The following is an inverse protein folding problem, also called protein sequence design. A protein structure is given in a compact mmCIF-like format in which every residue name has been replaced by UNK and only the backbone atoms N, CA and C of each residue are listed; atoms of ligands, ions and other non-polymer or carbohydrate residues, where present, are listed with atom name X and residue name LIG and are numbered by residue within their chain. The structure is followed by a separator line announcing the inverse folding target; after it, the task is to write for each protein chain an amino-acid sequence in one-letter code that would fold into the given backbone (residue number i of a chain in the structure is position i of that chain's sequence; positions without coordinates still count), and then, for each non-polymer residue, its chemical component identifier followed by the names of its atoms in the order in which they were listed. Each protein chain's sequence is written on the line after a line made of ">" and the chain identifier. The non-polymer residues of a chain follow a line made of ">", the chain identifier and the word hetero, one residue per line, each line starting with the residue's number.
data_IF_550176244811
#
_entry.id   IF_550176244811
#
_cell.length_a   1.000
_cell.length_b   1.000
_cell.length_c   1.000
_cell.angle_alpha   90.00
_cell.angle_beta   90.00
_cell.angle_gamma   90.00
#
_symmetry.space_group_name_H-M   'P 1'
#
loop_
_entity.id
_entity.type
_entity.pdbx_description
1 polymer ?
#
# COMPACT_ATOMS: atom_id res chain seq x y z
N UNK A 1 19.13 -66.16 -17.47
CA UNK A 1 18.59 -64.88 -17.61
C UNK A 1 17.17 -64.97 -17.78
N UNK A 2 16.15 -65.33 -16.80
CA UNK A 2 14.47 -65.30 -16.87
C UNK A 2 14.34 -65.02 -16.21
N UNK A 3 14.67 -63.82 -15.62
CA UNK A 3 13.75 -63.19 -14.12
C UNK A 3 14.02 -61.89 -13.83
N UNK A 4 13.57 -60.95 -15.19
CA UNK A 4 13.66 -59.75 -15.04
C UNK A 4 12.63 -58.48 -15.92
N UNK A 5 11.21 -59.63 -16.25
CA UNK A 5 10.70 -58.66 -16.62
C UNK A 5 8.93 -58.83 -16.59
N UNK A 6 8.81 -59.12 -15.38
CA UNK A 6 7.25 -59.06 -14.75
C UNK A 6 6.95 -58.43 -13.52
N UNK A 7 7.55 -57.50 -13.10
CA UNK A 7 7.43 -56.59 -12.03
C UNK A 7 7.41 -54.64 -12.34
N UNK A 8 6.68 -54.89 -13.70
CA UNK A 8 6.56 -53.46 -14.18
C UNK A 8 4.74 -53.22 -14.78
N UNK A 9 4.43 -54.18 -14.01
CA UNK A 9 2.99 -53.99 -14.43
C UNK A 9 1.93 -54.02 -14.04
N UNK A 10 2.13 -53.69 -12.91
CA UNK A 10 1.40 -53.97 -11.41
C UNK A 10 1.58 -52.57 -10.49
N UNK A 11 0.94 -51.18 -10.93
CA UNK A 11 0.94 -50.05 -10.49
C UNK A 11 0.31 -48.93 -11.23
N UNK A 12 -0.32 -49.18 -12.09
CA UNK A 12 -1.12 -48.43 -12.85
C UNK A 12 -2.77 -47.88 -12.39
N UNK A 13 -3.06 -47.61 -10.88
CA UNK A 13 -4.51 -47.62 -10.81
C UNK A 13 -4.19 -46.19 -9.60
N UNK A 14 -3.22 -44.90 -10.47
CA UNK A 14 -3.50 -43.70 -9.40
C UNK A 14 -4.47 -42.80 -10.62
N UNK A 15 -5.56 -42.57 -9.64
CA UNK A 15 -6.85 -41.93 -9.92
C UNK A 15 -6.37 -40.72 -10.68
N UNK A 16 -6.79 -40.25 -12.28
CA UNK A 16 -6.64 -39.64 -12.95
C UNK A 16 -8.05 -38.70 -12.59
N UNK A 17 -7.94 -37.72 -11.81
CA UNK A 17 -9.07 -36.73 -11.90
C UNK A 17 -10.08 -36.38 -13.25
N UNK A 18 -10.93 -36.30 -13.66
CA UNK A 18 -11.32 -35.84 -14.84
C UNK A 18 -11.06 -33.89 -14.66
N UNK A 19 -10.33 -33.60 -15.50
CA UNK A 19 -10.85 -32.26 -16.21
C UNK A 19 -12.33 -31.76 -16.32
N UNK A 20 -12.78 -31.00 -15.71
CA UNK A 20 -14.11 -30.06 -15.67
C UNK A 20 -13.93 -29.69 -16.92
N UNK A 21 -14.82 -29.78 -18.03
CA UNK A 21 -14.97 -29.20 -18.89
C UNK A 21 -16.17 -27.96 -18.69
N UNK A 22 -16.15 -27.05 -18.66
CA UNK A 22 -16.83 -25.86 -18.22
C UNK A 22 -17.87 -25.79 -19.95
N UNK A 23 -18.94 -26.22 -19.98
CA UNK A 23 -19.72 -25.99 -21.32
C UNK A 23 -20.52 -24.57 -20.70
N UNK A 24 -20.18 -23.65 -21.17
CA UNK A 24 -20.40 -22.06 -20.91
C UNK A 24 -21.95 -21.99 -22.01
N UNK A 25 -22.93 -22.38 -20.62
CA UNK A 25 -24.33 -21.89 -21.62
C UNK A 25 -24.00 -20.15 -21.29
N UNK A 26 -23.56 -19.24 -21.86
CA UNK A 26 -24.11 -17.93 -21.88
C UNK A 26 -25.13 -17.36 -21.67
N UNK A 27 -26.30 -17.27 -20.30
CA UNK A 27 -26.74 -16.49 -20.33
C UNK A 27 -26.95 -14.99 -19.87
N UNK A 28 -27.19 -14.59 -20.87
CA UNK A 28 -26.44 -13.00 -20.73
C UNK A 28 -27.77 -12.87 -19.36
N UNK A 29 -27.54 -11.78 -18.80
CA UNK A 29 -28.47 -11.47 -17.56
C UNK A 29 -28.20 -10.92 -16.67
N UNK A 30 -27.84 -9.60 -16.32
CA UNK A 30 -27.09 -8.75 -15.93
C UNK A 30 -25.55 -8.62 -15.64
N UNK A 31 -25.09 -7.58 -15.64
CA UNK A 31 -23.68 -6.83 -15.34
C UNK A 31 -23.45 -6.86 -14.07
N UNK A 32 -23.56 -7.84 -13.11
CA UNK A 32 -23.27 -7.91 -11.52
C UNK A 32 -21.97 -6.73 -11.69
N UNK A 33 -21.89 -5.63 -10.95
CA UNK A 33 -20.72 -4.73 -10.42
C UNK A 33 -19.90 -5.24 -9.95
N UNK A 34 -18.87 -5.87 -10.19
CA UNK A 34 -18.01 -6.45 -9.13
C UNK A 34 -17.83 -5.59 -8.22
N UNK A 35 -17.29 -6.24 -6.89
CA UNK A 35 -16.94 -5.11 -5.38
C UNK A 35 -15.35 -4.57 -5.96
N UNK A 36 -15.55 -3.82 -5.01
CA UNK A 36 -13.96 -3.17 -5.18
C UNK A 36 -13.29 -3.57 -4.26
N UNK A 37 -13.61 -4.51 -3.30
CA UNK A 37 -12.87 -5.21 -2.61
C UNK A 37 -13.16 -6.37 -2.09
N UNK A 38 -12.24 -7.58 -2.46
CA UNK A 38 -12.24 -8.99 -2.55
C UNK A 38 -11.78 -9.07 -0.92
N UNK A 39 -12.78 -10.41 -0.49
CA UNK A 39 -12.92 -10.83 0.39
C UNK A 39 -12.88 -12.32 0.16
N UNK A 40 -11.59 -12.56 0.81
CA UNK A 40 -11.47 -14.58 0.69
C UNK A 40 -11.12 -15.18 1.93
N UNK A 41 -11.04 -16.48 2.68
CA UNK A 41 -10.79 -17.46 3.45
C UNK A 41 -9.70 -18.52 2.91
N UNK A 42 -8.50 -18.59 3.10
CA UNK A 42 -7.51 -19.52 3.29
C UNK A 42 -7.86 -19.79 3.97
N UNK A 43 -7.91 -21.59 4.61
CA UNK A 43 -8.38 -21.82 6.10
C UNK A 43 -8.59 -20.75 6.75
N UNK A 44 -7.75 -20.70 7.91
CA UNK A 44 -7.88 -19.18 8.89
C UNK A 44 -7.27 -18.48 8.89
N UNK A 45 -7.20 -17.86 7.27
CA UNK A 45 -6.43 -16.37 6.88
C UNK A 45 -7.11 -15.82 6.64
N UNK A 46 -7.72 -14.31 6.57
CA UNK A 46 -8.38 -13.24 5.68
C UNK A 46 -7.80 -12.94 4.60
N UNK A 47 -8.15 -12.95 3.57
CA UNK A 47 -7.41 -12.21 2.51
C UNK A 47 -8.78 -11.19 2.13
N UNK A 48 -7.97 -9.96 2.12
CA UNK A 48 -8.28 -8.72 1.50
C UNK A 48 -7.46 -8.09 0.02
N UNK A 49 -8.42 -7.95 -0.65
CA UNK A 49 -7.98 -7.55 -1.82
C UNK A 49 -8.64 -6.24 -2.45
N UNK A 50 -7.70 -5.50 -2.35
CA UNK A 50 -7.90 -3.90 -3.26
C UNK A 50 -8.11 -4.39 -4.78
N UNK A 51 -9.51 -3.60 -5.37
CA UNK A 51 -9.91 -4.60 -6.99
C UNK A 51 -10.53 -3.74 -7.34
N UNK A 52 -9.88 -2.52 -7.54
CA UNK A 52 -9.98 -1.48 -9.37
C UNK A 52 -8.55 -1.87 -9.82
N UNK A 53 -8.49 -2.75 -10.26
CA UNK A 53 -7.13 -2.83 -11.38
C UNK A 53 -6.69 -1.41 -12.49
N UNK A 54 -8.33 -1.14 -13.43
CA UNK A 54 -8.10 -0.15 -14.15
C UNK A 54 -7.74 0.94 -13.22
N UNK A 55 -7.79 1.38 -12.51
CA UNK A 55 -7.23 3.03 -11.36
C UNK A 55 -5.70 2.38 -10.56
N UNK A 56 -5.23 1.31 -10.72
CA UNK A 56 -3.86 0.96 -10.16
C UNK A 56 -4.62 1.15 -8.41
N UNK A 57 -5.94 0.31 -8.22
CA UNK A 57 -6.35 0.14 -6.84
C UNK A 57 -6.52 2.19 -6.32
N UNK A 58 -6.60 2.93 -6.56
CA UNK A 58 -7.13 3.78 -6.28
C UNK A 58 -8.35 3.36 -5.46
N UNK A 59 -8.34 4.86 -3.87
CA UNK A 59 -8.95 4.27 -2.92
C UNK A 59 -9.73 5.59 -3.28
N UNK A 60 -10.97 5.17 -3.79
CA UNK A 60 -12.37 6.43 -3.58
C UNK A 60 -12.99 5.80 -2.00
N UNK A 61 -14.39 6.98 -2.09
CA UNK A 61 -14.92 6.83 -0.74
C UNK A 61 -15.48 5.30 -0.81
N UNK A 62 -16.29 4.56 -1.73
CA UNK A 62 -16.78 3.52 -1.49
C UNK A 62 -15.75 2.29 -1.36
N UNK A 63 -14.66 2.06 -1.86
CA UNK A 63 -13.69 1.77 -1.55
C UNK A 63 -12.80 1.54 -0.22
N UNK A 64 -12.93 2.45 0.36
CA UNK A 64 -12.21 2.97 1.72
C UNK A 64 -13.30 2.34 2.59
N UNK A 65 -14.96 2.41 2.54
CA UNK A 65 -15.83 1.82 2.86
C UNK A 65 -15.37 0.35 3.39
N UNK A 66 -15.89 -0.02 2.03
CA UNK A 66 -15.29 -1.52 1.89
C UNK A 66 -14.45 -2.02 2.51
N UNK A 67 -12.80 -1.61 2.50
CA UNK A 67 -11.78 -1.73 3.39
C UNK A 67 -12.05 -1.57 5.03
N UNK A 68 -12.71 -1.01 5.06
CA UNK A 68 -13.03 -0.31 6.48
C UNK A 68 -13.80 -1.47 7.24
N UNK A 69 -15.03 -2.24 6.31
CA UNK A 69 -15.52 -3.04 6.11
C UNK A 69 -14.59 -4.63 6.75
N UNK A 70 -14.52 -4.44 5.59
CA UNK A 70 -13.65 -6.12 5.31
C UNK A 70 -12.43 -6.34 6.68
N UNK A 71 -12.07 -4.80 7.26
CA UNK A 71 -11.28 -5.30 8.20
C UNK A 71 -11.81 -5.23 9.50
N UNK A 72 -12.76 -4.69 9.58
CA UNK A 72 -13.61 -5.20 10.87
C UNK A 72 -14.03 -6.18 11.07
N UNK A 73 -14.45 -7.03 9.91
CA UNK A 73 -14.91 -8.13 10.04
C UNK A 73 -14.34 -9.16 10.55
N UNK A 74 -13.04 -8.67 9.60
CA UNK A 74 -12.12 -9.67 10.25
C UNK A 74 -11.51 -9.39 11.15
N UNK A 75 -11.14 -8.52 12.27
CA UNK A 75 -10.96 -7.92 13.39
C UNK A 75 -11.59 -8.66 14.49
N UNK A 76 -13.12 -8.88 14.05
CA UNK A 76 -14.53 -9.54 15.10
C UNK A 76 -14.58 -11.09 15.13
N UNK A 77 -13.48 -11.47 14.12
CA UNK A 77 -13.42 -13.00 13.44
C UNK A 77 -12.44 -13.80 14.21
N UNK A 78 -12.92 -14.36 15.11
CA UNK A 78 -12.00 -15.07 16.01
C UNK A 78 -11.58 -16.47 15.37
N UNK A 79 -12.13 -16.95 14.20
CA UNK A 79 -11.62 -18.25 13.86
C UNK A 79 -10.36 -17.70 12.72
N UNK A 80 -9.67 -16.10 12.90
CA UNK A 80 -9.40 -16.05 11.42
C UNK A 80 -8.08 -14.79 12.38
N UNK A 81 -6.98 -15.70 12.66
CA UNK A 81 -5.89 -14.96 13.60
C UNK A 81 -5.18 -13.80 12.92
N UNK A 82 -5.01 -14.05 11.90
CA UNK A 82 -4.14 -13.07 10.65
C UNK A 82 -4.85 -12.76 9.37
N UNK A 83 -4.68 -11.55 9.32
CA UNK A 83 -5.61 -10.78 7.94
C UNK A 83 -3.97 -10.73 6.57
N UNK A 84 -4.33 -10.78 5.54
CA UNK A 84 -3.45 -10.42 4.70
C UNK A 84 -4.60 -9.26 3.86
N UNK A 85 -3.51 -8.09 3.67
CA UNK A 85 -4.21 -7.34 2.35
C UNK A 85 -3.08 -6.86 1.23
N UNK A 86 -3.63 -6.76 0.30
CA UNK A 86 -3.06 -6.79 -0.92
C UNK A 86 -3.76 -6.29 -2.09
N UNK A 87 -3.50 -6.09 -3.12
CA UNK A 87 -3.72 -5.14 -4.56
C UNK A 87 -3.63 -6.37 -5.66
N UNK A 88 -5.22 -6.30 -6.42
CA UNK A 88 -5.58 -7.37 -7.72
C UNK A 88 -4.72 -6.26 -8.60
N UNK A 89 -4.28 -7.10 -9.75
CA UNK A 89 -3.81 -6.68 -10.73
C UNK A 89 -2.61 -5.51 -10.98
N UNK A 90 -1.35 -6.37 -10.37
CA UNK A 90 -0.14 -5.73 -10.43
C UNK A 90 0.10 -4.46 -9.83
N UNK A 91 -0.53 -3.94 -9.05
CA UNK A 91 -0.15 -2.81 -7.95
C UNK A 91 -0.82 -2.58 -6.27
N UNK A 92 -0.51 -2.77 -5.31
CA UNK A 92 -0.55 -2.78 -4.53
C UNK A 92 -1.94 -0.91 -4.24
N UNK A 93 -1.49 -0.47 -4.27
CA UNK A 93 -2.65 1.13 -4.44
C UNK A 93 -1.84 2.37 -5.07
N UNK A 94 -2.38 3.12 -6.04
CA UNK A 94 -2.04 4.36 -6.12
C UNK A 94 -2.67 5.78 -5.37
N UNK A 95 -2.71 5.23 -3.93
CA UNK A 95 -3.38 6.09 -2.90
C UNK A 95 -5.06 6.57 -3.11
N UNK A 96 -5.29 7.91 -2.71
CA UNK A 96 -6.73 8.41 -2.14
C UNK A 96 -6.88 8.62 -4.34
N UNK A 97 -8.51 8.60 -4.55
CA UNK A 97 -8.74 8.21 -5.95
C UNK A 97 -8.74 10.18 -6.23
N UNK A 98 -7.86 9.97 -7.42
CA UNK A 98 -7.76 11.59 -8.02
C UNK A 98 -8.79 11.91 -8.85
N UNK A 99 -9.95 11.55 -9.22
CA UNK A 99 -11.53 12.08 -9.63
C UNK A 99 -12.15 12.85 -8.21
N UNK A 100 -11.92 11.77 -7.61
CA UNK A 100 -12.44 12.64 -6.22
C UNK A 100 -11.94 13.55 -5.46
N UNK A 101 -10.51 13.57 -5.42
CA UNK A 101 -9.52 14.44 -4.73
C UNK A 101 -9.35 15.80 -5.95
N UNK A 102 -10.06 15.43 -7.24
CA UNK A 102 -10.58 16.70 -8.20
C UNK A 102 -11.71 17.20 -7.88
N UNK A 103 -12.98 16.40 -7.28
CA UNK A 103 -13.73 17.15 -7.15
C UNK A 103 -13.69 18.29 -5.97
N UNK A 104 -13.30 17.61 -5.08
CA UNK A 104 -12.94 17.73 -3.48
C UNK A 104 -12.20 19.60 -4.41
N UNK A 105 -10.91 19.29 -5.11
CA UNK A 105 -10.15 20.38 -5.27
C UNK A 105 -11.27 21.44 -5.93
N UNK A 106 -11.99 21.51 -6.73
CA UNK A 106 -13.20 21.91 -7.88
C UNK A 106 -14.04 23.25 -6.03
N UNK A 107 -14.37 22.32 -5.49
CA UNK A 107 -15.76 22.85 -4.09
C UNK A 107 -14.10 23.42 -3.42
N UNK A 108 -12.87 23.34 -3.44
CA UNK A 108 -11.87 24.15 -2.62
C UNK A 108 -12.04 23.96 -1.20
N UNK A 109 -12.54 22.39 -1.01
CA UNK A 109 -12.46 21.36 -0.14
C UNK A 109 -11.31 20.45 0.59
N UNK A 110 -11.44 19.69 1.91
CA UNK A 110 -10.62 18.75 1.86
C UNK A 110 -10.81 18.24 3.13
N UNK A 111 -12.57 17.62 2.44
CA UNK A 111 -12.93 16.73 3.42
C UNK A 111 -12.76 15.37 3.50
N UNK A 112 -12.40 14.41 2.95
CA UNK A 112 -12.03 13.80 2.60
C UNK A 112 -10.62 13.52 3.83
N UNK A 113 -10.22 14.48 4.00
CA UNK A 113 -9.13 14.33 5.72
C UNK A 113 -9.56 14.12 7.07
N UNK A 114 -11.04 14.66 6.76
CA UNK A 114 -11.74 14.73 7.90
C UNK A 114 -12.65 13.18 8.48
N UNK A 115 -12.73 12.44 6.98
CA UNK A 115 -13.28 11.08 7.24
C UNK A 115 -13.20 10.00 8.49
N UNK A 116 -13.79 9.96 9.78
CA UNK A 116 -13.70 9.14 11.04
C UNK A 116 -12.39 8.61 11.31
N UNK A 117 -12.52 7.30 10.23
CA UNK A 117 -11.88 6.30 9.74
C UNK A 117 -10.26 6.49 9.35
N UNK A 118 -10.03 7.33 8.56
CA UNK A 118 -8.77 7.40 7.74
C UNK A 118 -10.04 7.72 6.30
N UNK A 119 -8.76 8.39 5.15
CA UNK A 119 -9.27 9.13 3.87
C UNK A 119 -9.14 7.83 3.09
N UNK A 120 -8.43 6.19 3.64
CA UNK A 120 -7.86 5.50 2.85
C UNK A 120 -8.73 4.28 3.20
N UNK A 121 -9.46 4.04 4.35
CA UNK A 121 -10.06 3.18 5.05
C UNK A 121 -9.74 3.03 6.20
N UNK A 122 -9.60 1.87 7.45
CA UNK A 122 -9.24 1.98 9.03
C UNK A 122 -7.95 2.84 8.98
N UNK A 123 -7.51 3.68 8.87
CA UNK A 123 -5.87 3.94 9.11
C UNK A 123 -6.05 4.57 10.52
N UNK A 124 -6.62 4.88 11.09
CA UNK A 124 -7.08 5.96 12.42
C UNK A 124 -7.45 4.46 13.52
N UNK A 125 -7.65 3.37 13.21
CA UNK A 125 -8.01 2.28 13.90
C UNK A 125 -6.71 1.79 14.65
N UNK A 126 -6.52 1.58 15.57
CA UNK A 126 -5.92 0.32 16.31
C UNK A 126 -6.58 -1.31 16.79
N UNK A 127 -5.99 -1.69 15.77
CA UNK A 127 -6.24 -2.85 15.45
C UNK A 127 -5.74 -4.22 16.30
N UNK A 128 -6.72 -5.15 16.57
CA UNK A 128 -6.08 -6.01 17.93
C UNK A 128 -5.79 -7.58 17.38
N UNK A 129 -5.71 -7.96 15.89
CA UNK A 129 -5.06 -8.90 14.92
C UNK A 129 -3.93 -8.38 13.96
N UNK A 130 -2.80 -8.91 13.64
CA UNK A 130 -2.12 -8.74 12.71
C UNK A 130 -2.55 -8.86 11.32
N UNK A 131 -2.03 -7.81 10.56
CA UNK A 131 -2.35 -7.80 9.03
C UNK A 131 -0.78 -8.02 8.59
N UNK A 132 -0.31 -8.61 7.50
CA UNK A 132 0.47 -8.91 6.34
C UNK A 132 -0.16 -8.31 4.96
N UNK A 133 0.98 -7.37 4.43
CA UNK A 133 0.80 -6.63 3.39
C UNK A 133 1.54 -7.15 2.57
N UNK A 134 1.07 -7.95 1.29
CA UNK A 134 1.84 -8.15 0.12
C UNK A 134 1.36 -6.73 -0.93
N UNK A 135 2.80 -6.56 -1.27
CA UNK A 135 3.20 -5.48 -2.03
C UNK A 135 3.50 -5.91 -3.39
N UNK A 136 2.67 -5.88 -4.26
CA UNK A 136 2.87 -5.74 -5.96
C UNK A 136 3.15 -4.24 -6.97
N UNK A 137 3.58 -4.03 -7.51
CA UNK A 137 3.49 -2.48 -8.38
C UNK A 137 3.87 -1.22 -7.56
N UNK A 138 2.46 -0.95 -7.73
CA UNK A 138 2.54 0.74 -6.75
C UNK A 138 1.91 0.88 -5.56
N UNK A 139 2.72 0.79 -4.64
CA UNK A 139 2.35 1.38 -2.88
C UNK A 139 2.83 2.96 -2.95
N UNK A 140 1.96 3.90 -3.30
CA UNK A 140 2.00 5.25 -3.75
C UNK A 140 1.28 6.24 -2.79
N UNK A 141 1.35 7.28 -1.86
CA UNK A 141 0.85 8.28 -1.41
C UNK A 141 -0.03 7.73 -0.18
N UNK A 142 -1.42 7.81 0.14
CA UNK A 142 -2.09 7.35 1.12
C UNK A 142 -1.89 5.68 1.35
N UNK A 143 -1.78 5.01 -0.55
CA UNK A 143 -1.97 3.76 -0.24
C UNK A 143 -0.49 3.25 0.39
N UNK A 144 0.75 4.08 0.37
CA UNK A 144 1.57 3.39 1.54
C UNK A 144 1.61 3.83 2.52
N UNK A 145 0.32 5.07 3.23
CA UNK A 145 -0.02 4.79 4.52
C UNK A 145 -0.85 3.52 5.04
N UNK A 146 -1.77 3.12 3.99
CA UNK A 146 -2.40 1.74 4.37
C UNK A 146 -1.54 0.53 4.38
N UNK A 147 -0.54 0.51 3.75
CA UNK A 147 0.53 -0.29 4.00
C UNK A 147 1.09 -0.27 5.63
N UNK A 148 1.43 0.67 5.66
CA UNK A 148 2.21 0.79 7.03
C UNK A 148 1.04 0.68 7.98
N UNK A 149 -0.43 0.95 8.01
CA UNK A 149 -1.03 0.26 9.44
C UNK A 149 -0.63 -1.10 9.21
N UNK A 150 0.02 -1.74 8.33
CA UNK A 150 -0.25 -3.22 8.79
C UNK A 150 0.79 -3.28 9.42
N UNK A 151 0.79 -4.66 9.93
CA UNK A 151 2.17 -4.95 10.76
C UNK A 151 3.60 -5.69 10.02
N UNK A 152 3.52 -6.54 8.91
CA UNK A 152 4.45 -7.36 8.32
C UNK A 152 3.99 -6.48 6.78
N UNK A 153 5.30 -6.00 5.92
CA UNK A 153 5.22 -5.86 4.35
C UNK A 153 6.26 -6.67 3.58
N UNK A 154 5.42 -7.77 2.87
CA UNK A 154 6.34 -8.32 1.66
C UNK A 154 6.59 -7.69 0.20
N UNK A 155 7.13 -7.36 -0.23
CA UNK A 155 7.28 -6.73 -1.32
C UNK A 155 7.93 -7.17 -2.60
N UNK A 156 7.06 -6.96 -3.81
CA UNK A 156 8.14 -7.96 -4.96
C UNK A 156 9.27 -6.64 -5.48
N UNK A 157 10.46 -7.54 -5.91
CA UNK A 157 11.26 -6.34 -6.40
C UNK A 157 10.95 -5.56 -7.24
N UNK A 158 10.28 -5.94 -8.31
CA UNK A 158 10.23 -4.69 -8.92
C UNK A 158 9.15 -3.89 -8.42
N UNK A 159 8.59 -4.00 -7.42
CA UNK A 159 7.29 -2.81 -6.59
C UNK A 159 8.24 -1.39 -6.48
N UNK A 160 7.47 -0.69 -6.08
CA UNK A 160 7.51 0.98 -5.93
C UNK A 160 7.06 1.70 -4.71
N UNK A 161 7.56 2.15 -3.93
CA UNK A 161 7.47 2.93 -2.95
C UNK A 161 7.59 4.34 -3.02
N UNK A 162 6.12 5.03 -1.86
CA UNK A 162 7.09 6.52 -1.60
C UNK A 162 5.74 7.49 -1.76
N UNK A 163 5.65 8.95 -1.69
CA UNK A 163 4.65 9.62 -1.58
C UNK A 163 4.50 10.72 -2.91
N UNK A 164 4.07 10.31 -3.68
CA UNK A 164 4.10 11.13 -5.15
C UNK A 164 2.62 11.84 -4.30
N UNK A 165 1.72 12.34 -3.53
CA UNK A 165 1.03 12.99 -3.23
C UNK A 165 1.79 14.59 -3.00
N UNK A 166 2.86 14.22 -2.34
CA UNK A 166 3.84 15.82 -2.67
C UNK A 166 3.76 16.24 -3.68
N UNK A 167 3.56 15.88 -4.76
CA UNK A 167 3.81 16.50 -6.27
C UNK A 167 2.53 17.52 -6.73
N UNK A 168 1.54 16.83 -6.18
CA UNK A 168 0.28 17.45 -6.02
C UNK A 168 -0.29 18.46 -5.08
N UNK A 169 0.28 18.59 -4.17
CA UNK A 169 0.51 19.90 -2.69
C UNK A 169 -0.65 18.78 -1.61
N UNK A 170 -0.75 17.60 -2.10
CA UNK A 170 -1.45 17.08 -0.72
C UNK A 170 -1.07 16.37 -0.07
N UNK A 171 -1.50 16.63 1.49
CA UNK A 171 -0.67 16.36 2.76
C UNK A 171 -0.63 14.96 2.85
N UNK A 172 0.10 14.37 4.04
CA UNK A 172 -0.71 12.81 4.82
C UNK A 172 -1.42 13.29 6.14
N UNK A 173 -2.26 12.46 5.63
CA UNK A 173 -3.63 12.16 7.01
C UNK A 173 -4.01 10.88 7.64
N UNK A 174 -3.21 9.89 7.27
CA UNK A 174 -3.37 8.62 7.55
C UNK A 174 -2.41 7.87 8.35
N UNK A 175 -1.95 9.22 9.53
CA UNK A 175 -0.58 8.58 10.46
C UNK A 175 0.97 7.80 9.10
N UNK A 176 0.65 8.38 8.46
CA UNK A 176 2.10 8.40 7.49
C UNK A 176 3.27 8.78 7.95
N UNK A 177 2.94 10.20 8.22
CA UNK A 177 4.09 11.00 9.24
C UNK A 177 4.82 10.04 10.59
N UNK A 178 3.36 9.38 11.38
CA UNK A 178 4.03 8.66 12.53
C UNK A 178 3.98 7.46 11.93
N UNK A 179 3.87 6.28 11.32
CA UNK A 179 4.08 5.07 11.39
C UNK A 179 5.78 4.89 10.59
N UNK A 180 5.80 6.22 9.65
CA UNK A 180 6.85 6.24 8.67
C UNK A 180 8.02 6.23 9.52
N UNK A 181 8.46 7.15 10.28
CA UNK A 181 8.92 7.26 11.31
C UNK A 181 9.69 6.65 12.14
N UNK A 182 8.53 5.74 12.64
CA UNK A 182 8.35 4.44 13.86
C UNK A 182 9.62 3.70 13.08
N UNK A 183 9.03 3.40 11.86
CA UNK A 183 9.50 2.34 10.76
C UNK A 183 10.87 2.03 10.32
N UNK A 184 11.56 3.32 10.08
CA UNK A 184 12.86 4.11 9.53
C UNK A 184 13.35 4.86 9.71
N UNK A 185 13.07 5.19 10.80
CA UNK A 185 13.91 6.40 11.64
C UNK A 185 13.32 7.69 10.96
N UNK A 186 13.67 9.13 11.61
CA UNK A 186 13.56 10.15 11.26
C UNK A 186 14.23 10.39 10.27
N UNK A 187 15.50 10.37 9.99
CA UNK A 187 15.93 10.98 8.76
C UNK A 187 15.84 10.35 7.31
N UNK A 188 15.35 8.78 7.10
CA UNK A 188 14.84 8.25 6.21
C UNK A 188 13.55 8.42 6.28
N UNK A 189 12.61 8.93 6.97
CA UNK A 189 11.32 9.05 6.68
C UNK A 189 11.15 10.86 6.16
N UNK A 190 11.87 11.65 7.14
CA UNK A 190 11.46 13.04 6.56
C UNK A 190 12.50 13.34 4.57
N UNK A 191 13.54 12.36 4.84
CA UNK A 191 13.88 12.28 2.55
C UNK A 191 13.13 11.87 2.44
N UNK A 192 12.11 10.88 2.48
CA UNK A 192 11.43 10.29 1.87
C UNK A 192 10.02 10.92 1.51
N UNK A 193 9.50 11.64 2.18
CA UNK A 193 7.96 12.59 2.90
C UNK A 193 8.63 13.60 1.92
N UNK A 194 9.57 14.63 2.04
CA UNK A 194 9.81 15.58 1.27
C UNK A 194 10.48 15.90 0.29
N UNK A 195 11.12 15.15 -0.26
CA UNK A 195 11.16 14.44 -1.66
C UNK A 195 10.60 13.93 -2.50
N UNK A 196 9.03 13.34 -2.13
CA UNK A 196 8.30 12.22 -2.75
C UNK A 196 9.18 11.43 -3.50
N UNK A 197 10.43 10.92 -3.33
CA UNK A 197 11.31 9.92 -4.25
C UNK A 197 10.81 8.83 -4.51
N UNK A 198 11.01 7.69 -5.19
CA UNK A 198 10.83 6.60 -5.33
C UNK A 198 11.60 5.71 -4.34
N UNK A 199 11.39 4.61 -3.39
CA UNK A 199 11.84 3.80 -2.83
C UNK A 199 11.73 2.45 -3.07
N UNK A 200 12.71 1.66 -3.82
CA UNK A 200 12.84 0.66 -4.68
C UNK A 200 13.09 -0.23 -3.34
N UNK A 201 12.90 -1.77 -4.01
CA UNK A 201 12.53 -2.93 -2.66
C UNK A 201 14.07 -3.16 -2.23
N UNK A 202 14.88 -3.41 -2.87
CA UNK A 202 16.28 -2.93 -2.45
C UNK A 202 16.46 -2.47 -0.76
N UNK A 203 16.29 -0.69 -0.93
CA UNK A 203 16.24 0.05 -0.30
C UNK A 203 15.33 0.18 0.72
N UNK A 204 14.12 -0.18 0.52
CA UNK A 204 12.88 -0.71 1.51
C UNK A 204 13.10 -1.39 2.79
N UNK A 205 14.01 -2.15 1.91
CA UNK A 205 14.36 -3.49 3.04
C UNK A 205 15.63 -3.44 3.81
N UNK A 206 16.84 -2.53 3.60
CA UNK A 206 17.61 -2.27 3.83
C UNK A 206 17.37 -0.92 5.15
N UNK A 207 16.34 -0.48 4.80
CA UNK A 207 15.78 0.81 5.85
C UNK A 207 14.78 0.22 6.97
N UNK A 208 14.16 -0.83 6.70
CA UNK A 208 13.32 -1.52 7.48
C UNK A 208 12.10 -1.16 6.99
N UNK A 209 11.78 -0.41 5.84
CA UNK A 209 10.29 0.04 5.58
C UNK A 209 9.86 -1.08 4.87
N UNK A 210 10.52 -2.28 4.82
CA UNK A 210 9.94 -3.31 4.26
C UNK A 210 10.04 -5.21 4.59
N UNK A 211 9.82 -5.67 5.41
CA UNK A 211 9.97 -7.12 6.10
C UNK A 211 11.14 -8.05 5.21
N UNK A 212 10.47 -8.00 3.84
CA UNK A 212 11.01 -9.24 3.08
C UNK A 212 10.86 -8.93 1.55
N UNK A 213 11.95 -9.11 0.75
CA UNK A 213 11.64 -8.30 -0.37
C UNK A 213 11.58 -10.12 -1.30
N UNK A 214 10.59 -9.95 -2.26
CA UNK A 214 10.27 -11.29 -3.07
C UNK A 214 10.09 -10.83 -4.84
N UNK A 215 10.18 -12.44 -5.53
CA UNK A 215 10.39 -12.18 -7.03
C UNK A 215 8.87 -11.92 -7.12
N UNK A 216 8.58 -11.00 -8.25
CA UNK A 216 7.38 -10.48 -9.19
C UNK A 216 6.90 -11.62 -9.31
N UNK A 217 5.34 -10.35 -9.16
CA UNK A 217 4.21 -12.23 -9.16
C UNK A 217 4.01 -13.12 -8.05
N UNK A 218 5.15 -13.06 -6.66
CA UNK A 218 4.84 -13.90 -5.60
C UNK A 218 4.46 -12.91 -4.39
N UNK A 219 4.19 -11.59 -4.11
CA UNK A 219 3.98 -11.11 -3.23
C UNK A 219 3.09 -11.73 -1.88
N UNK A 220 1.54 -11.66 -2.90
CA UNK A 220 0.53 -12.45 -1.88
C UNK A 220 0.94 -13.71 -1.78
N UNK A 221 1.42 -14.44 -2.36
CA UNK A 221 1.59 -16.42 -2.00
C UNK A 221 2.87 -16.40 -0.91
N UNK A 222 3.80 -15.13 -1.15
CA UNK A 222 4.21 -15.11 0.33
C UNK A 222 3.83 -14.24 1.77
N UNK A 223 2.97 -13.35 1.45
CA UNK A 223 2.28 -12.98 2.65
C UNK A 223 1.31 -14.07 3.11
N UNK A 224 0.83 -14.43 2.57
CA UNK A 224 -0.16 -15.76 2.91
C UNK A 224 0.81 -16.08 3.83
N UNK A 225 1.87 -17.36 3.08
CA UNK A 225 3.02 -17.91 3.87
C UNK A 225 3.49 -17.43 5.32
N UNK A 226 3.74 -16.18 5.27
CA UNK A 226 3.72 -15.10 6.70
C UNK A 226 2.55 -15.52 7.39
N UNK A 227 1.62 -15.38 7.10
CA UNK A 227 0.66 -15.49 7.88
C UNK A 227 0.34 -16.30 8.08
N UNK A 228 0.30 -17.73 7.65
CA UNK A 228 0.45 -19.35 8.24
C UNK A 228 1.40 -19.32 9.18
N UNK A 229 2.68 -18.75 8.80
CA UNK A 229 3.47 -18.70 9.65
C UNK A 229 3.44 -17.94 11.35
N UNK A 230 2.64 -17.09 11.09
CA UNK A 230 1.95 -16.66 12.25
C UNK A 230 1.00 -17.19 13.02
N UNK A 231 -0.10 -17.38 12.60
CA UNK A 231 -1.24 -17.72 12.83
C UNK A 231 -1.39 -19.36 13.54
N UNK A 232 0.22 -20.22 13.55
CA UNK A 232 0.48 -21.06 14.34
C UNK A 232 0.84 -20.86 15.67
N UNK A 233 1.25 -19.63 16.52
CA UNK A 233 1.12 -19.45 17.58
C UNK A 233 0.17 -19.00 18.04
N UNK A 234 0.46 -19.24 19.63
CA UNK A 234 -0.82 -18.53 20.73
C UNK A 234 -0.78 -17.28 20.32
N UNK A 235 -2.69 -16.75 19.59
CA UNK A 235 -2.76 -15.30 19.44
C UNK A 235 -2.97 -14.32 20.73
N UNK A 236 -2.76 -14.70 21.76
CA UNK A 236 -3.33 -14.02 23.11
C UNK A 236 -1.70 -13.66 23.25
N UNK A 237 -0.54 -14.00 23.64
CA UNK A 237 0.84 -13.81 23.99
C UNK A 237 1.30 -12.91 22.44
N UNK A 238 1.19 -13.31 21.63
CA UNK A 238 1.22 -12.28 19.91
C UNK A 238 0.76 -10.78 20.20
N UNK A 239 -0.58 -10.95 20.25
CA UNK A 239 -1.71 -9.75 20.74
C UNK A 239 -0.81 -8.84 21.69
N UNK A 240 -0.32 -9.08 23.27
CA UNK A 240 -0.03 -9.20 24.24
C UNK A 240 1.29 -8.04 23.65
N UNK A 241 2.18 -9.15 22.84
CA UNK A 241 3.59 -8.23 22.39
C UNK A 241 3.62 -7.19 21.54
N UNK A 242 3.06 -7.75 20.42
CA UNK A 242 2.24 -6.78 19.44
C UNK A 242 2.00 -5.01 20.27
N UNK A 243 0.87 -5.59 21.20
CA UNK A 243 0.15 -3.96 21.76
C UNK A 243 1.33 -3.32 22.05
N UNK A 244 2.21 -4.09 23.08
CA UNK A 244 3.39 -3.39 23.77
C UNK A 244 4.50 -2.96 22.90
N UNK A 245 4.64 -3.55 21.50
CA UNK A 245 5.48 -2.69 20.57
C UNK A 245 4.84 -1.22 20.16
N UNK A 246 3.42 -1.69 19.60
CA UNK A 246 2.84 -0.26 19.03
C UNK A 246 2.66 0.75 20.21
N UNK A 247 2.38 0.55 21.59
CA UNK A 247 2.36 1.35 22.37
C UNK A 247 3.55 2.24 22.57
N UNK A 248 5.23 1.27 22.76
CA UNK A 248 6.23 1.74 23.24
C UNK A 248 6.94 2.57 21.82
N UNK A 249 6.69 1.79 20.33
CA UNK A 249 7.31 2.86 19.46
C UNK A 249 6.35 4.07 19.14
N UNK A 250 6.36 4.81 19.68
CA UNK A 250 5.54 6.17 19.98
C UNK A 250 4.39 5.96 18.70
N UNK A 251 4.18 5.15 17.92
CA UNK A 251 3.08 4.79 17.41
C UNK A 251 1.42 5.11 18.02
N UNK A 252 1.28 4.96 19.33
CA UNK A 252 -0.41 5.17 20.14
C UNK A 252 0.01 5.57 21.02
N UNK A 253 0.90 5.95 21.81
CA UNK A 253 0.59 6.33 23.58
C UNK A 253 1.33 7.52 23.72
N UNK A 254 2.07 7.98 23.28
CA UNK A 254 2.34 9.62 23.88
C UNK A 254 2.21 10.77 23.02
N UNK A 255 2.06 12.03 23.12
CA UNK A 255 0.74 12.72 22.78
C UNK A 255 0.02 12.09 21.64
N UNK A 256 -0.96 10.77 21.95
CA UNK A 256 -0.67 9.49 21.03
C UNK A 256 -1.12 10.02 18.94
N UNK A 257 -0.58 9.18 18.73
CA UNK A 257 -1.04 8.88 17.67
C UNK A 257 -2.54 9.15 16.97
N UNK A 258 -3.35 9.30 18.13
CA UNK A 258 -4.53 10.72 17.21
C UNK A 258 -3.91 11.67 17.63
N UNK A 259 -3.59 12.67 18.34
CA UNK A 259 -2.93 13.79 18.40
C UNK A 259 -1.89 14.30 16.71
N UNK A 260 -1.42 13.06 16.92
CA UNK A 260 -0.08 13.23 15.65
C UNK A 260 -1.28 13.35 14.60
N UNK A 261 -1.84 12.41 14.02
CA UNK A 261 -3.12 12.63 12.80
C UNK A 261 -3.40 13.66 12.94
N UNK A 262 -4.62 13.86 13.91
CA UNK A 262 -4.77 15.55 14.45
C UNK A 262 -3.96 16.18 13.82
N UNK A 263 -2.56 16.40 14.32
CA UNK A 263 -1.68 17.68 13.95
C UNK A 263 -1.46 17.32 12.40
N UNK A 264 -1.58 16.45 11.89
CA UNK A 264 -1.10 16.27 10.25
C UNK A 264 -2.87 17.41 9.92
N UNK A 265 -3.81 16.26 10.41
CA UNK A 265 -5.22 17.36 9.48
C UNK A 265 -5.20 18.72 9.98
N UNK A 266 -5.18 19.35 11.49
CA UNK A 266 -5.37 20.75 11.79
C UNK A 266 -4.06 21.54 11.77
N UNK A 267 -2.89 21.01 10.77
CA UNK A 267 -2.17 22.02 10.38
C UNK A 267 -2.17 22.11 8.65
N UNK A 268 -3.19 21.47 8.43
CA UNK A 268 -3.69 21.98 6.83
C UNK A 268 -4.11 23.32 6.65
N UNK A 269 -3.31 24.14 5.63
CA UNK A 269 -3.75 25.52 5.51
C UNK A 269 -4.56 26.06 4.69
N UNK A 270 -4.93 27.23 3.89
CA UNK A 270 -5.67 27.43 2.69
C UNK A 270 -4.90 27.72 1.58
N UNK A 271 -3.47 27.79 1.78
CA UNK A 271 -2.16 27.63 0.90
C UNK A 271 -2.20 26.17 0.01
N UNK A 272 -2.65 25.11 1.07
CA UNK A 272 -2.25 23.73 0.98
C UNK A 272 -3.72 23.28 -0.50
N UNK A 273 -4.66 24.02 -0.46
CA UNK A 273 -6.00 23.58 -1.01
C UNK A 273 -5.78 24.47 -2.45
N UNK A 274 -5.14 26.10 -2.24
CA UNK A 274 -4.58 26.59 -4.00
C UNK A 274 -3.72 25.46 -4.28
N UNK A 275 -2.34 25.22 -3.72
CA UNK A 275 -1.59 24.05 -3.75
C UNK A 275 -1.95 22.56 -4.56
N UNK A 276 -3.34 21.93 -3.84
CA UNK A 276 -3.85 20.82 -4.64
C UNK A 276 -4.49 21.12 -5.81
N UNK A 277 -5.07 22.52 -5.79
CA UNK A 277 -6.22 22.90 -7.32
C UNK A 277 -5.15 23.07 -8.51
N UNK A 278 -4.21 23.31 -8.16
CA UNK A 278 -2.90 23.63 -9.28
C UNK A 278 -2.45 22.30 -9.64
N UNK A 279 -2.03 21.39 -8.57
CA UNK A 279 -1.54 19.91 -8.67
C UNK A 279 -2.35 19.04 -9.41
N UNK A 280 -3.68 18.82 -9.11
CA UNK A 280 -4.88 18.59 -10.20
C UNK A 280 -4.93 18.99 -11.37
N UNK A 281 -4.78 20.47 -11.69
CA UNK A 281 -4.62 20.81 -13.05
C UNK A 281 -3.87 20.83 -13.89
N UNK A 282 -2.60 20.62 -13.05
CA UNK A 282 -1.37 20.12 -13.47
C UNK A 282 -1.20 18.37 -14.08
N UNK A 283 -1.91 17.85 -13.43
CA UNK A 283 -1.98 16.27 -13.54
C UNK A 283 -2.66 16.17 -14.50
N UNK A 284 -3.84 17.01 -14.81
CA UNK A 284 -5.02 17.41 -15.98
C UNK A 284 -4.10 16.74 -16.93
N UNK A 285 -3.40 18.34 -17.80
CA UNK A 285 -3.04 18.70 -18.44
C UNK A 285 -1.24 18.35 -18.69
N UNK A 286 -0.97 16.76 -17.96
CA UNK A 286 0.48 16.95 -18.91
C UNK A 286 0.25 15.94 -19.75
N UNK A 287 0.98 15.72 -20.91
CA UNK A 287 0.88 15.35 -22.27
C UNK A 287 1.37 14.02 -22.01
N UNK A 288 2.39 13.46 -20.81
CA UNK A 288 3.12 12.24 -20.58
C UNK A 288 2.05 11.74 -18.85
N UNK A 289 1.18 11.34 -19.56
CA UNK A 289 0.40 10.10 -18.39
C UNK A 289 0.74 8.72 -18.85
N UNK A 290 2.13 8.68 -18.41
CA UNK A 290 3.26 7.22 -18.77
C UNK A 290 2.60 6.48 -17.93
N UNK A 291 3.03 5.04 -18.12
CA UNK A 291 3.11 4.12 -17.48
C UNK A 291 4.09 4.17 -15.83
N UNK A 292 4.75 4.92 -15.79
CA UNK A 292 5.66 5.31 -14.79
C UNK A 292 5.24 6.27 -14.60
N UNK A 293 5.11 6.80 -13.04
CA UNK A 293 4.66 8.05 -12.16
C UNK A 293 6.35 8.80 -12.76
N UNK A 294 6.96 9.02 -13.26
CA UNK A 294 8.06 9.58 -13.74
C UNK A 294 7.46 10.71 -14.48
N UNK A 295 6.45 10.99 -15.06
CA UNK A 295 6.05 12.27 -15.98
C UNK A 295 5.56 13.54 -15.91
N UNK A 296 5.45 13.28 -14.35
CA UNK A 296 5.14 14.55 -13.35
C UNK A 296 5.91 16.07 -13.25
N UNK A 297 6.29 16.33 -13.82
CA UNK A 297 7.24 17.56 -13.61
C UNK A 297 7.57 18.46 -12.46
N UNK A 298 8.16 18.05 -11.83
CA UNK A 298 8.64 18.84 -10.67
C UNK A 298 8.95 20.04 -11.34
N UNK A 299 8.66 21.04 -10.67
CA UNK A 299 9.25 22.52 -10.74
C UNK A 299 10.59 22.16 -10.47
N UNK A 300 11.36 22.54 -11.48
CA UNK A 300 12.95 22.99 -11.60
C UNK A 300 12.34 24.43 -10.52
N UNK A 301 13.04 24.42 -9.60
CA UNK A 301 13.05 25.42 -8.93
C UNK A 301 14.44 26.10 -9.63
N UNK A 302 14.24 27.43 -10.23
CA UNK A 302 15.06 27.49 -10.30
C UNK A 302 16.59 27.87 -9.56
N UNK A 303 17.74 27.39 -10.01
CA UNK A 303 19.28 27.53 -8.97
C UNK A 303 19.43 28.94 -8.36
N UNK A 304 19.30 29.28 -7.37
CA UNK A 304 19.51 30.22 -6.68
C UNK A 304 20.76 30.71 -7.23
N UNK A 305 21.04 32.33 -7.73
CA UNK A 305 22.39 32.93 -8.47
C UNK A 305 23.61 32.34 -7.46
N UNK A 306 23.76 32.02 -6.18
CA UNK A 306 24.87 31.54 -5.33
C UNK A 306 25.13 30.10 -6.07
N UNK A 307 24.13 29.44 -6.02
CA UNK A 307 24.32 28.18 -6.26
C UNK A 307 25.05 27.70 -7.97
N UNK A 308 23.90 28.69 -8.70
CA UNK A 308 25.13 28.68 -10.25
C UNK A 308 26.41 29.24 -10.08
N UNK A 309 26.83 29.84 -9.52
CA UNK A 309 28.12 30.58 -9.27
C UNK A 309 28.92 29.16 -8.31
N UNK A 310 28.55 28.29 -7.74
CA UNK A 310 29.29 27.55 -6.85
C UNK A 310 29.66 26.29 -8.18
N UNK A 311 28.75 26.00 -9.03
CA UNK A 311 28.43 24.93 -9.78
C UNK A 311 29.53 25.49 -11.29
N UNK A 312 29.28 26.97 -11.70
CA UNK A 312 30.64 27.56 -12.30
C UNK A 312 31.94 27.40 -11.93
N UNK A 313 32.15 27.63 -10.17
CA UNK A 313 33.95 27.04 -10.05
C UNK A 313 34.03 25.93 -9.72
N UNK A 314 33.23 24.81 -9.93
CA UNK A 314 33.26 23.29 -9.62
C UNK A 314 33.13 23.18 -11.28
N UNK A 315 32.84 23.53 -12.35
CA UNK A 315 33.16 22.97 -13.47
C UNK A 315 34.24 23.58 -13.81
N UNK A 316 35.02 25.06 -13.38
CA UNK A 316 36.26 25.36 -13.87
C UNK A 316 37.23 24.72 -13.35
N UNK A 317 36.91 24.46 -12.18
CA UNK A 317 37.88 23.43 -11.46
C UNK A 317 38.53 21.99 -11.85
N UNK A 318 37.07 21.55 -12.91
CA UNK A 318 37.08 20.14 -13.57
C UNK A 318 37.87 20.78 -14.67
N UNK A 319 37.96 21.82 -15.32
CA UNK A 319 38.54 21.73 -16.23
C UNK A 319 40.45 22.21 -16.55
N UNK A 320 40.67 21.95 -15.03
CA UNK A 320 42.19 22.65 -14.71
C UNK A 320 42.72 21.32 -14.69
#
# INVERSE_FOLDING_TARGET
>A
MTKFRNLLQQSSNICRRPFFRVSTVRNASESAVLPTVLVEKDSHITLIGINREQQRNAIDANTAQQISKAISDFDADDTSPVGVLYGVGGSFSAGYDVVELEAEAERGSLDFLLRHEGSVGPTRRHLRKPIVCGINGFCVASGLELALLCDLRVMEDTAVLGFFNRRLGVPLSDGGTVRLAAAVGYSNAVDIIETGRRVYAREALRIGLVNRMVATGTALGQAVNLAFSIAKFPLSSLQHDRNAVLANANAYERPGFHAAVNNEIMNVSSAMITDMQEGVKRFKTSEVKGPKTDSWHIKEKSIPDWEKAEIAIEEEQKKR
#
